data_IF_554292580125
#
_entry.id   IF_554292580125
#
_cell.length_a   1.000
_cell.length_b   1.000
_cell.length_c   1.000
_cell.angle_alpha   90.00
_cell.angle_beta   90.00
_cell.angle_gamma   90.00
#
_symmetry.space_group_name_H-M   'P 1'
#
loop_
_entity.id
_entity.type
_entity.pdbx_description
1 polymer ?
#
# COMPACT_ATOMS: atom_id res chain seq x y z
N UNK A 1 -2.54 2.29 34.35
CA UNK A 1 -2.29 2.85 32.98
C UNK A 1 -3.79 3.23 32.35
N UNK A 2 -4.68 4.15 32.90
CA UNK A 2 -5.48 4.60 32.89
C UNK A 2 -6.52 5.04 31.36
N UNK A 3 -7.37 4.39 31.57
CA UNK A 3 -8.98 5.12 31.39
C UNK A 3 -9.54 6.53 30.34
N UNK A 4 -8.53 6.43 29.53
CA UNK A 4 -8.50 7.61 28.84
C UNK A 4 -8.91 7.44 27.17
N UNK A 5 -9.09 6.65 27.06
CA UNK A 5 -9.97 6.09 25.71
C UNK A 5 -11.79 6.37 25.97
N UNK A 6 -12.64 6.58 27.01
CA UNK A 6 -14.09 6.51 27.13
C UNK A 6 -14.20 8.44 27.09
N UNK A 7 -13.28 8.81 27.46
CA UNK A 7 -13.09 10.35 27.12
C UNK A 7 -13.58 11.04 26.07
N UNK A 8 -12.42 10.56 24.86
CA UNK A 8 -12.00 10.24 23.75
C UNK A 8 -13.78 10.37 22.76
N UNK A 9 -14.19 9.08 23.33
CA UNK A 9 -15.86 8.79 22.50
C UNK A 9 -17.40 10.15 22.44
N UNK A 10 -16.36 10.64 23.49
CA UNK A 10 -17.58 12.22 24.10
C UNK A 10 -17.68 13.29 23.38
N UNK A 11 -16.77 13.57 22.90
CA UNK A 11 -16.02 14.55 22.25
C UNK A 11 -16.15 14.49 20.77
N UNK A 12 -16.19 13.67 19.63
CA UNK A 12 -17.06 13.80 18.45
C UNK A 12 -18.33 14.00 18.04
N UNK A 13 -18.42 14.39 16.82
CA UNK A 13 -19.70 15.40 17.07
C UNK A 13 -20.69 13.71 16.60
N UNK A 14 -21.99 14.14 17.03
CA UNK A 14 -22.79 12.87 16.76
C UNK A 14 -22.93 12.28 14.81
N UNK A 15 -23.20 11.08 14.94
CA UNK A 15 -22.49 10.84 13.43
C UNK A 15 -24.03 10.69 13.07
N UNK A 16 -24.26 11.77 12.52
CA UNK A 16 -25.47 11.88 11.47
C UNK A 16 -25.96 10.48 10.91
N UNK A 17 -26.11 9.63 11.57
CA UNK A 17 -26.94 8.46 10.72
C UNK A 17 -27.69 9.18 9.57
N UNK A 18 -27.21 8.87 8.37
CA UNK A 18 -27.29 8.94 6.87
C UNK A 18 -28.35 7.83 7.09
N UNK A 19 -29.22 7.44 7.14
CA UNK A 19 -29.93 5.79 6.74
C UNK A 19 -29.70 5.01 5.61
N UNK A 20 -28.88 5.53 5.03
CA UNK A 20 -28.27 5.38 3.30
C UNK A 20 -27.32 4.07 3.46
N UNK A 21 -26.46 3.74 4.31
CA UNK A 21 -25.22 3.09 4.17
C UNK A 21 -26.12 1.22 4.74
N UNK A 22 -26.72 1.01 5.76
CA UNK A 22 -27.21 -0.08 5.69
C UNK A 22 -28.04 -0.84 4.97
N UNK A 23 -28.58 -0.28 3.67
CA UNK A 23 -29.91 -0.18 3.33
C UNK A 23 -29.15 -0.69 1.80
N UNK A 24 -28.42 -0.10 1.26
CA UNK A 24 -27.33 -0.29 0.18
C UNK A 24 -26.58 -1.60 0.24
N UNK A 25 -26.83 -2.71 1.26
CA UNK A 25 -26.25 -4.33 0.92
C UNK A 25 -27.25 -5.01 1.19
N UNK A 26 -28.73 -4.88 1.89
CA UNK A 26 -29.99 -5.56 1.34
C UNK A 26 -31.20 -4.98 0.23
N UNK A 27 -30.77 -5.66 -0.42
CA UNK A 27 -31.48 -6.27 -1.55
C UNK A 27 -30.63 -6.42 -2.85
N UNK A 28 -30.78 -6.82 -3.64
CA UNK A 28 -31.30 -7.66 -4.65
C UNK A 28 -30.79 -9.02 -5.31
N UNK A 29 -32.10 -9.82 -5.28
CA UNK A 29 -31.96 -11.14 -5.41
C UNK A 29 -32.93 -11.07 -6.73
N UNK A 30 -33.55 -10.55 -6.46
CA UNK A 30 -34.50 -10.39 -8.09
C UNK A 30 -34.19 -9.35 -9.46
N UNK A 31 -33.38 -10.20 -10.59
CA UNK A 31 -33.54 -9.18 -11.24
C UNK A 31 -34.89 -7.81 -12.01
N UNK A 32 -34.29 -6.73 -12.18
CA UNK A 32 -34.98 -6.81 -13.56
C UNK A 32 -34.28 -4.58 -13.96
N UNK A 33 -34.17 -4.68 -15.21
CA UNK A 33 -34.49 -3.12 -15.70
C UNK A 33 -34.05 -2.19 -15.55
N UNK A 34 -33.73 -1.66 -16.43
CA UNK A 34 -32.94 -0.13 -16.52
C UNK A 34 -33.82 1.55 -16.15
N UNK A 35 -33.68 1.76 -15.73
CA UNK A 35 -34.45 3.47 -15.78
C UNK A 35 -33.43 4.95 -15.78
N UNK A 36 -33.45 5.51 -16.78
CA UNK A 36 -32.71 6.61 -16.44
C UNK A 36 -33.12 8.10 -15.27
N UNK A 37 -31.98 7.80 -14.07
CA UNK A 37 -31.36 8.95 -13.40
C UNK A 37 -30.30 8.61 -12.23
N UNK A 38 -29.29 9.45 -12.73
CA UNK A 38 -28.30 9.34 -11.39
C UNK A 38 -27.57 7.84 -11.42
N UNK A 39 -26.53 7.93 -12.01
CA UNK A 39 -25.78 6.52 -11.35
C UNK A 39 -24.59 6.70 -10.84
N UNK A 40 -25.37 6.07 -9.79
CA UNK A 40 -24.26 5.29 -8.90
C UNK A 40 -23.84 4.24 -8.95
N UNK A 41 -23.24 4.19 -9.98
CA UNK A 41 -22.27 2.55 -10.42
C UNK A 41 -22.30 1.88 -9.42
N UNK A 42 -23.26 0.64 -9.14
CA UNK A 42 -22.66 -0.65 -8.07
C UNK A 42 -21.98 -0.93 -9.18
N UNK A 43 -20.79 -1.14 -8.83
CA UNK A 43 -19.56 -2.48 -9.03
C UNK A 43 -19.89 -3.77 -8.53
N UNK A 44 -20.70 -4.51 -9.13
CA UNK A 44 -21.05 -5.96 -9.04
C UNK A 44 -19.32 -6.17 -9.08
N UNK A 45 -19.49 -7.21 -7.62
CA UNK A 45 -17.85 -7.81 -8.12
C UNK A 45 -19.27 -9.37 -8.15
N UNK A 46 -19.16 -9.47 -9.73
CA UNK A 46 -19.78 -10.70 -10.06
C UNK A 46 -19.83 -11.41 -10.91
N UNK A 47 -19.39 -13.07 -10.51
CA UNK A 47 -19.80 -14.20 -10.94
C UNK A 47 -19.36 -14.62 -11.95
N UNK A 48 -18.02 -14.49 -12.64
CA UNK A 48 -17.41 -15.77 -13.68
C UNK A 48 -15.86 -15.56 -13.27
N UNK A 49 -16.03 -16.66 -12.34
CA UNK A 49 -14.48 -17.96 -12.36
C UNK A 49 -14.75 -18.77 -11.59
N UNK A 50 -15.29 -19.63 -12.38
CA UNK A 50 -15.55 -21.24 -11.75
C UNK A 50 -14.14 -21.82 -12.17
N UNK A 51 -13.51 -22.16 -10.60
CA UNK A 51 -12.88 -23.30 -10.37
C UNK A 51 -11.05 -22.29 -10.11
N UNK A 52 -10.91 -22.63 -9.14
CA UNK A 52 -9.88 -22.65 -8.09
C UNK A 52 -9.81 -23.84 -7.52
N UNK A 53 -9.07 -24.70 -7.05
CA UNK A 53 -9.20 -25.43 -6.29
C UNK A 53 -8.48 -24.86 -4.88
N UNK A 54 -9.59 -25.59 -3.70
CA UNK A 54 -8.94 -24.91 -2.57
C UNK A 54 -7.86 -25.06 -1.69
N UNK A 55 -7.05 -24.50 -1.61
CA UNK A 55 -5.50 -23.97 -0.55
C UNK A 55 -5.88 -23.08 0.39
N UNK A 56 -5.61 -22.46 1.38
CA UNK A 56 -6.00 -21.82 2.15
C UNK A 56 -5.37 -20.44 1.55
N UNK A 57 -6.67 -19.64 0.94
CA UNK A 57 -6.74 -18.16 -0.13
C UNK A 57 -5.96 -16.84 0.88
N UNK A 58 -4.69 -17.40 1.83
CA UNK A 58 -4.74 -15.88 2.73
C UNK A 58 -3.38 -15.07 1.79
N UNK A 59 -3.33 -15.28 0.35
CA UNK A 59 -2.11 -15.28 0.20
C UNK A 59 -2.55 -13.28 -0.12
N UNK A 60 -1.26 -12.90 -0.05
CA UNK A 60 -1.64 -11.00 -0.32
C UNK A 60 -1.58 -10.61 -1.60
N UNK A 61 -2.45 -9.53 -1.86
CA UNK A 61 -2.14 -9.27 -2.85
C UNK A 61 -0.68 -8.57 -3.79
N UNK A 62 -0.29 -8.91 -4.62
CA UNK A 62 1.08 -8.40 -4.83
C UNK A 62 1.06 -8.41 -6.39
N UNK A 63 1.01 -7.25 -7.02
CA UNK A 63 0.93 -6.58 -8.13
C UNK A 63 1.94 -6.61 -9.03
N UNK A 64 2.35 -6.18 -10.39
CA UNK A 64 3.43 -5.44 -11.49
C UNK A 64 2.46 -4.65 -11.50
N UNK A 65 3.13 -3.45 -11.74
CA UNK A 65 2.49 -2.11 -12.44
C UNK A 65 3.79 -0.93 -13.33
N UNK A 66 3.29 -0.10 -14.00
CA UNK A 66 4.29 0.69 -14.67
C UNK A 66 4.37 2.32 -13.55
N UNK A 67 5.93 2.30 -13.16
CA UNK A 67 5.98 3.40 -12.42
C UNK A 67 6.95 4.84 -12.83
N UNK A 68 6.67 5.99 -13.28
CA UNK A 68 7.46 6.63 -13.58
C UNK A 68 8.29 5.96 -14.81
N UNK A 69 7.50 5.04 -16.32
CA UNK A 69 8.07 4.72 -17.34
C UNK A 69 8.79 2.99 -16.57
N UNK A 70 8.86 3.12 -15.87
CA UNK A 70 9.95 1.52 -15.09
C UNK A 70 8.67 0.54 -14.89
N UNK A 71 9.18 -0.91 -15.28
CA UNK A 71 8.00 -1.84 -15.00
C UNK A 71 8.60 -2.20 -13.26
N UNK A 72 7.67 -2.20 -12.28
CA UNK A 72 8.31 -2.22 -11.13
C UNK A 72 7.06 -3.62 -10.08
N UNK A 73 7.44 -5.04 -10.22
CA UNK A 73 7.40 -5.73 -9.98
C UNK A 73 6.84 -5.60 -8.52
N UNK A 74 6.24 -6.53 -7.37
CA UNK A 74 6.68 -7.00 -5.89
C UNK A 74 5.70 -5.59 -5.50
N UNK A 75 4.43 -5.11 -5.91
CA UNK A 75 3.99 -4.27 -5.10
C UNK A 75 2.66 -4.79 -4.22
N UNK A 76 3.20 -4.58 -3.14
CA UNK A 76 1.91 -4.70 -2.40
C UNK A 76 0.82 -3.57 -2.49
N UNK A 77 -0.61 -4.35 -2.05
CA UNK A 77 -1.37 -3.66 -2.08
C UNK A 77 -2.09 -3.74 -0.40
N UNK A 78 -2.09 -2.90 0.03
CA UNK A 78 -2.36 -2.41 1.48
C UNK A 78 -3.51 -1.67 1.35
N UNK A 79 -4.53 -0.86 2.28
CA UNK A 79 -5.41 -0.40 2.58
C UNK A 79 -5.63 0.00 3.92
N UNK A 80 -4.51 -0.15 4.80
CA UNK A 80 -4.12 0.49 5.90
C UNK A 80 -3.72 1.38 6.42
N UNK A 81 -2.88 1.48 5.23
CA UNK A 81 -1.78 3.01 5.57
C UNK A 81 -2.50 4.24 5.03
N UNK A 82 -1.88 5.60 4.95
CA UNK A 82 -1.86 6.58 4.47
C UNK A 82 -1.60 7.45 3.35
N UNK A 83 0.00 6.25 3.10
CA UNK A 83 1.06 7.08 1.78
C UNK A 83 1.44 5.39 1.46
N UNK A 84 1.68 5.90 -0.03
CA UNK A 84 1.90 5.05 -1.33
C UNK A 84 3.98 5.15 -0.85
N UNK A 85 4.39 4.04 -0.71
CA UNK A 85 5.89 3.95 -0.09
C UNK A 85 6.49 3.03 -1.14
N UNK A 86 7.26 4.07 -2.15
CA UNK A 86 8.40 3.01 -2.57
C UNK A 86 9.32 2.65 -1.61
N UNK A 87 10.27 1.65 -1.69
CA UNK A 87 11.41 1.76 -1.14
C UNK A 87 12.84 2.35 -1.59
N UNK A 88 13.64 2.48 -0.86
CA UNK A 88 14.70 2.68 -1.51
C UNK A 88 15.35 2.41 -2.62
N UNK A 89 15.83 0.85 -2.31
CA UNK A 89 16.35 0.10 -3.09
C UNK A 89 15.81 0.11 -4.51
N UNK A 90 14.20 0.01 -4.64
CA UNK A 90 13.45 0.01 -5.47
C UNK A 90 13.30 1.85 -6.50
N UNK A 91 13.23 2.26 -5.64
CA UNK A 91 13.45 4.02 -5.89
C UNK A 91 15.00 3.93 -6.68
N UNK A 92 15.90 3.27 -6.12
CA UNK A 92 17.12 3.85 -6.70
C UNK A 92 17.54 2.88 -7.83
N UNK A 93 16.88 2.03 -8.18
CA UNK A 93 16.66 1.39 -9.67
C UNK A 93 16.01 1.63 -10.68
N UNK A 94 15.03 2.46 -10.20
CA UNK A 94 14.23 3.05 -11.33
C UNK A 94 14.89 4.18 -11.69
N UNK A 95 15.85 4.61 -11.40
CA UNK A 95 17.51 5.92 -12.32
C UNK A 95 16.61 6.80 -12.13
N UNK A 96 15.84 7.33 -11.73
CA UNK A 96 14.92 9.13 -11.91
C UNK A 96 16.19 10.05 -12.35
N UNK A 97 17.08 9.87 -12.40
CA UNK A 97 18.34 10.84 -12.11
C UNK A 97 18.31 11.56 -11.13
N UNK A 98 18.46 12.75 -10.73
CA UNK A 98 18.89 13.75 -9.72
C UNK A 98 17.20 14.30 -9.96
N UNK A 99 16.50 13.96 -10.13
CA UNK A 99 14.72 14.67 -9.82
C UNK A 99 15.11 14.70 -8.32
N UNK A 100 14.32 16.16 -7.74
CA UNK A 100 15.20 16.57 -6.63
C UNK A 100 13.79 15.97 -5.76
N UNK A 101 14.10 15.17 -4.19
CA UNK A 101 12.95 14.92 -3.46
C UNK A 101 12.38 16.40 -2.61
N UNK A 102 10.60 16.24 -2.49
CA UNK A 102 9.98 17.41 -1.44
C UNK A 102 10.84 17.04 -0.22
N UNK A 103 11.19 17.83 0.56
CA UNK A 103 11.36 17.45 2.10
C UNK A 103 10.21 18.03 2.59
N UNK A 104 9.73 17.00 3.90
CA UNK A 104 8.89 16.47 4.47
C UNK A 104 9.41 16.47 5.83
N UNK A 105 8.59 16.87 6.60
CA UNK A 105 9.13 17.26 8.33
C UNK A 105 7.99 16.41 9.06
N UNK A 106 7.52 15.42 8.14
CA UNK A 106 6.39 14.39 8.76
C UNK A 106 7.15 12.99 9.32
N UNK A 107 7.25 12.48 10.77
CA UNK A 107 8.07 11.28 10.61
C UNK A 107 6.90 10.19 10.13
N UNK A 108 7.23 9.33 9.70
CA UNK A 108 6.61 7.88 9.46
C UNK A 108 7.09 6.78 10.81
N UNK A 109 5.83 6.87 11.21
CA UNK A 109 5.79 5.94 12.44
C UNK A 109 5.56 4.12 11.97
N UNK A 110 6.09 3.55 12.33
CA UNK A 110 6.06 1.76 12.26
C UNK A 110 4.69 1.77 13.62
N UNK A 111 4.40 0.19 13.55
CA UNK A 111 3.40 -0.39 14.12
C UNK A 111 4.02 -0.90 15.17
N UNK A 112 5.07 -0.84 15.87
CA UNK A 112 5.53 -0.84 17.23
C UNK A 112 5.80 0.83 17.75
N UNK A 113 5.38 1.86 17.24
CA UNK A 113 6.13 3.27 17.09
C UNK A 113 7.46 3.31 17.35
N UNK A 114 7.75 2.34 16.17
CA UNK A 114 9.48 3.33 15.64
C UNK A 114 9.35 3.94 14.59
N UNK A 115 10.25 5.14 14.75
CA UNK A 115 10.39 6.16 13.89
C UNK A 115 10.77 5.44 12.44
N UNK A 116 10.20 5.56 11.18
CA UNK A 116 11.01 5.25 10.33
C UNK A 116 11.14 6.50 8.93
N UNK A 117 13.12 6.15 8.76
CA UNK A 117 13.26 7.46 7.75
C UNK A 117 12.88 7.18 6.51
N UNK A 118 12.34 8.33 6.24
CA UNK A 118 11.88 8.39 4.80
C UNK A 118 13.04 9.93 4.01
N UNK A 119 13.14 9.62 2.75
CA UNK A 119 13.78 10.51 2.01
C UNK A 119 13.21 11.82 1.37
N UNK A 120 12.06 11.65 0.96
CA UNK A 120 11.44 12.70 0.86
C UNK A 120 9.99 12.05 0.34
N UNK A 121 8.98 13.12 -0.43
CA UNK A 121 8.20 12.93 -1.35
C UNK A 121 8.53 12.87 -2.59
N UNK A 122 7.58 12.17 -3.91
CA UNK A 122 8.32 12.62 -4.70
C UNK A 122 6.90 12.35 -5.86
N UNK A 123 6.54 12.99 -6.77
CA UNK A 123 5.46 12.86 -7.56
C UNK A 123 5.80 11.58 -9.24
N UNK A 124 5.06 10.99 -9.01
CA UNK A 124 5.37 9.63 -10.62
C UNK A 124 4.03 9.26 -10.95
N UNK A 125 4.42 9.04 -12.36
CA UNK A 125 3.55 8.63 -12.80
C UNK A 125 3.15 7.27 -12.47
N UNK A 126 2.08 6.81 -12.86
CA UNK A 126 1.60 5.94 -12.02
C UNK A 126 0.80 5.04 -13.53
N UNK A 127 0.57 4.54 -13.97
CA UNK A 127 0.26 3.64 -14.96
C UNK A 127 -0.34 1.86 -14.93
N UNK A 128 -1.90 1.61 -14.40
CA UNK A 128 -2.48 0.52 -14.80
C UNK A 128 -2.66 -0.14 -15.61
N UNK A 129 -2.38 -1.13 -16.34
CA UNK A 129 -2.57 -1.48 -17.77
C UNK A 129 -3.80 -2.40 -17.36
N UNK A 130 -4.31 -2.71 -18.11
CA UNK A 130 -6.02 -3.47 -18.54
C UNK A 130 -6.26 -3.67 -19.38
N UNK A 131 -5.48 -4.74 -20.83
CA UNK A 131 -5.91 -5.00 -22.04
C UNK A 131 -7.28 -5.31 -22.13
N UNK A 132 -8.27 -4.17 -22.70
CA UNK A 132 -7.84 -3.20 -24.00
C UNK A 132 -7.12 -1.72 -23.34
N UNK A 133 -7.80 -1.56 -22.40
CA UNK A 133 -7.68 -0.16 -21.90
C UNK A 133 -6.18 -0.25 -21.02
N UNK A 134 -6.13 1.29 -20.49
CA UNK A 134 -5.33 1.42 -19.89
C UNK A 134 -5.43 2.97 -18.41
N UNK A 135 -5.17 2.88 -17.66
CA UNK A 135 -5.63 4.37 -16.59
C UNK A 135 -4.26 4.39 -15.79
N UNK A 136 -3.82 6.32 -16.25
CA UNK A 136 -2.61 6.63 -15.53
C UNK A 136 -3.15 8.06 -15.05
N UNK A 137 -2.02 8.16 -13.74
CA UNK A 137 -2.37 9.39 -12.66
C UNK A 137 -1.21 9.52 -12.55
N UNK A 138 -1.11 10.59 -11.85
CA UNK A 138 0.57 11.27 -11.32
C UNK A 138 0.07 11.27 -10.10
N UNK A 139 0.77 10.75 -9.22
CA UNK A 139 0.53 10.43 -7.78
C UNK A 139 1.96 10.88 -6.90
N UNK A 140 1.57 11.33 -5.79
CA UNK A 140 2.65 11.36 -4.60
C UNK A 140 3.11 10.34 -3.77
N UNK A 141 4.57 9.97 -3.73
CA UNK A 141 5.03 8.93 -2.70
C UNK A 141 5.83 9.19 -2.11
N UNK A 142 6.15 8.60 -0.98
CA UNK A 142 6.85 8.99 0.39
C UNK A 142 7.77 7.50 0.26
N UNK A 143 9.33 8.16 -0.40
CA UNK A 143 10.36 7.52 -0.43
C UNK A 143 10.90 6.83 0.92
N UNK A 144 10.84 5.78 1.38
CA UNK A 144 11.16 5.57 2.71
C UNK A 144 12.94 4.23 2.73
N UNK A 145 13.91 4.42 3.42
CA UNK A 145 15.11 3.97 3.35
C UNK A 145 14.75 2.72 4.75
N UNK A 146 13.94 1.43 4.05
CA UNK A 146 14.00 0.42 4.61
C UNK A 146 14.45 -0.55 3.88
N UNK A 147 14.82 -1.78 4.38
CA UNK A 147 15.16 -3.09 3.12
C UNK A 147 13.65 -3.57 3.59
N UNK A 148 13.10 -3.92 2.53
CA UNK A 148 11.59 -4.97 2.48
C UNK A 148 11.91 -5.94 1.22
N UNK A 149 10.89 -6.75 1.14
CA UNK A 149 10.57 -7.58 0.29
C UNK A 149 9.92 -7.05 -1.22
N UNK A 150 9.03 -6.31 -0.69
CA UNK A 150 8.19 -5.44 -1.58
C UNK A 150 9.22 -4.04 -2.49
N UNK A 151 8.98 -3.36 -3.51
CA UNK A 151 9.20 -2.64 -4.12
C UNK A 151 8.77 -1.64 -3.55
N UNK A 152 7.02 -1.66 -3.59
CA UNK A 152 6.24 -0.40 -3.54
C UNK A 152 5.31 -0.88 -2.41
N UNK A 153 4.88 -0.22 -1.57
CA UNK A 153 3.12 -0.59 -1.20
C UNK A 153 2.27 1.04 -1.74
N UNK A 154 1.37 -0.06 -2.61
CA UNK A 154 0.21 0.99 -2.72
C UNK A 154 -0.99 0.55 -1.75
N UNK A 155 -1.20 2.17 -1.51
CA UNK A 155 -2.19 2.08 0.08
C UNK A 155 -3.23 3.06 -0.45
N UNK A 156 -4.22 3.44 0.16
CA UNK A 156 -5.60 4.28 0.41
C UNK A 156 -5.61 5.34 -0.76
N UNK A 157 -4.33 5.72 -0.76
CA UNK A 157 -3.86 7.41 -1.88
C UNK A 157 -3.74 7.08 -3.41
N UNK A 158 -3.33 5.78 -3.33
CA UNK A 158 -3.32 5.02 -4.98
C UNK A 158 -4.37 4.31 -5.50
N UNK A 159 -5.21 3.67 -4.05
CA UNK A 159 -6.70 3.11 -4.53
C UNK A 159 -7.68 4.31 -4.34
N UNK A 160 -7.55 5.02 -3.69
CA UNK A 160 -8.84 6.36 -3.83
C UNK A 160 -8.75 6.77 -5.11
N UNK A 161 -7.94 7.74 -5.34
CA UNK A 161 -7.65 8.03 -6.99
C UNK A 161 -8.18 7.17 -8.12
N UNK A 162 -7.85 5.70 -8.05
CA UNK A 162 -7.95 4.87 -9.18
C UNK A 162 -9.47 4.77 -8.72
N UNK A 163 -10.09 4.86 -8.05
CA UNK A 163 -11.72 4.36 -7.47
C UNK A 163 -11.48 3.06 -7.49
N UNK A 164 -10.51 2.56 -6.69
CA UNK A 164 -10.08 1.08 -6.97
C UNK A 164 -10.71 0.51 -5.68
N UNK A 165 -11.30 -0.94 -6.26
CA UNK A 165 -12.06 -1.93 -5.23
C UNK A 165 -11.01 -3.66 -5.06
N UNK A 166 -10.61 -3.59 -4.14
CA UNK A 166 -9.84 -5.03 -3.89
C UNK A 166 -10.54 -5.76 -3.81
N UNK A 167 -10.69 -7.19 -4.25
CA UNK A 167 -10.97 -8.78 -3.99
C UNK A 167 -9.88 -9.53 -3.48
N UNK A 168 -9.72 -9.51 -2.13
CA UNK A 168 -9.00 -10.60 -1.63
C UNK A 168 -9.00 -11.85 -2.34
N UNK A 169 -10.13 -12.19 -1.84
CA UNK A 169 -10.57 -13.35 -2.22
C UNK A 169 -10.00 -14.21 -3.92
N UNK A 170 -9.80 -13.17 -5.01
CA UNK A 170 -10.11 -13.47 -6.48
C UNK A 170 -8.63 -13.07 -6.88
N UNK A 171 -7.51 -12.18 -5.40
CA UNK A 171 -6.84 -11.99 -5.98
C UNK A 171 -6.39 -10.80 -6.72
N UNK A 172 -7.14 -9.74 -7.05
CA UNK A 172 -7.28 -8.88 -7.82
C UNK A 172 -7.77 -7.29 -7.40
N UNK A 173 -7.25 -6.21 -8.04
CA UNK A 173 -8.15 -5.00 -8.21
C UNK A 173 -8.65 -4.79 -9.17
N UNK A 174 -10.03 -3.65 -9.33
CA UNK A 174 -10.50 -3.29 -10.30
C UNK A 174 -11.03 -1.79 -9.70
N UNK A 175 -10.63 -0.84 -10.87
CA UNK A 175 -10.93 -0.03 -11.18
C UNK A 175 -11.87 0.96 -12.36
N UNK A 176 -12.09 2.01 -12.29
CA UNK A 176 -12.77 2.09 -13.85
C UNK A 176 -11.89 2.95 -14.57
N UNK A 177 -12.17 2.50 -15.60
CA UNK A 177 -11.40 2.63 -17.45
C UNK A 177 -12.78 3.54 -18.16
N UNK A 178 -12.15 4.32 -19.15
CA UNK A 178 -13.33 5.14 -20.20
C UNK A 178 -13.74 4.04 -20.91
N UNK A 179 -13.30 2.90 -21.04
CA UNK A 179 -13.60 1.83 -22.12
C UNK A 179 -14.46 0.54 -21.01
N UNK A 180 -14.76 0.85 -19.74
CA UNK A 180 -15.59 -0.01 -18.72
C UNK A 180 -14.88 -0.26 -17.16
N UNK A 181 -14.91 -1.67 -16.97
CA UNK A 181 -14.23 -1.98 -15.49
C UNK A 181 -12.53 -2.62 -16.02
N UNK A 182 -11.55 -1.73 -15.52
CA UNK A 182 -10.01 -2.44 -15.41
C UNK A 182 -9.95 -3.13 -14.10
N UNK A 183 -9.33 -4.69 -14.75
CA UNK A 183 -8.69 -5.44 -13.77
C UNK A 183 -6.76 -5.69 -13.55
N UNK A 184 -6.60 -5.54 -12.51
CA UNK A 184 -5.09 -6.24 -12.26
C UNK A 184 -5.12 -7.25 -11.34
N UNK A 185 -4.61 -8.32 -11.78
CA UNK A 185 -4.58 -9.41 -11.36
C UNK A 185 -3.36 -9.56 -10.49
N UNK A 186 -3.23 -10.16 -9.24
CA UNK A 186 -2.34 -10.42 -8.77
C UNK A 186 -1.24 -11.50 -8.93
N UNK A 187 -0.27 -11.69 -8.41
CA UNK A 187 0.49 -13.00 -8.45
C UNK A 187 1.06 -13.69 -7.41
N UNK A 188 0.26 -14.61 -7.42
CA UNK A 188 0.42 -15.30 -5.84
C UNK A 188 2.02 -16.14 -6.06
N UNK A 189 2.64 -16.37 -6.89
CA UNK A 189 4.27 -16.44 -7.11
C UNK A 189 4.78 -15.39 -6.33
N UNK A 190 4.71 -14.64 -6.79
CA UNK A 190 5.61 -13.32 -6.68
C UNK A 190 5.39 -12.67 -5.15
N UNK A 191 3.92 -13.12 -4.61
CA UNK A 191 3.67 -13.03 -3.07
C UNK A 191 4.37 -14.18 -2.68
N UNK A 192 4.49 -15.47 -2.77
CA UNK A 192 4.83 -16.48 -2.30
C UNK A 192 6.96 -16.25 -1.66
N UNK A 193 6.94 -15.83 -3.03
CA UNK A 193 8.98 -14.97 -2.85
C UNK A 193 9.28 -14.24 -1.97
N UNK A 194 8.24 -13.12 -2.07
CA UNK A 194 8.57 -11.93 -0.92
C UNK A 194 8.33 -12.33 0.39
N UNK A 195 7.34 -13.30 0.58
CA UNK A 195 7.47 -13.74 1.85
C UNK A 195 8.27 -14.62 2.54
N UNK A 196 8.60 -15.70 1.93
CA UNK A 196 9.68 -16.14 1.97
C UNK A 196 11.27 -15.08 2.17
N UNK A 197 11.40 -14.24 1.52
CA UNK A 197 12.44 -13.31 1.97
C UNK A 197 12.40 -12.15 2.97
N UNK A 198 10.91 -12.06 3.14
CA UNK A 198 10.54 -11.21 4.51
C UNK A 198 10.95 -11.91 5.77
N UNK A 199 10.21 -13.74 5.46
CA UNK A 199 10.39 -14.18 6.77
C UNK A 199 12.42 -14.19 7.16
N UNK A 200 12.90 -14.34 6.09
CA UNK A 200 14.66 -14.98 5.84
C UNK A 200 15.10 -13.64 6.38
N UNK A 201 14.58 -11.99 6.20
CA UNK A 201 15.31 -10.77 7.01
C UNK A 201 14.64 -10.74 8.23
N UNK A 202 13.64 -11.21 8.36
CA UNK A 202 13.24 -11.08 9.87
C UNK A 202 14.14 -12.12 10.80
N UNK A 203 14.49 -13.07 10.44
CA UNK A 203 15.11 -13.81 11.33
C UNK A 203 16.58 -13.51 11.28
N UNK A 204 17.11 -12.59 10.56
CA UNK A 204 18.30 -12.03 10.58
C UNK A 204 18.90 -10.92 11.42
N UNK A 205 17.98 -10.65 11.93
CA UNK A 205 18.05 -9.30 13.17
C UNK A 205 18.15 -10.82 14.23
N UNK A 206 18.96 -11.08 14.65
CA UNK A 206 19.49 -11.34 16.28
C UNK A 206 19.91 -10.55 16.94
N UNK A 207 19.59 -10.16 18.18
CA UNK A 207 19.87 -9.59 19.15
C UNK A 207 21.65 -8.64 19.08
N UNK A 208 22.01 -9.65 18.67
CA UNK A 208 23.74 -9.54 19.20
C UNK A 208 24.59 -8.64 18.34
N UNK A 209 23.91 -8.20 17.15
CA UNK A 209 24.76 -6.50 15.98
C UNK A 209 24.22 -5.44 16.49
N UNK A 210 22.97 -5.53 17.03
CA UNK A 210 22.57 -3.78 17.62
C UNK A 210 23.53 -3.68 19.28
N UNK A 211 23.74 -4.72 19.46
CA UNK A 211 25.13 -4.32 20.53
C UNK A 211 26.46 -3.92 20.02
N UNK A 212 26.66 -4.38 19.15
CA UNK A 212 28.04 -4.09 18.67
C UNK A 212 28.52 -2.54 17.71
N UNK A 213 27.48 -2.56 17.11
CA UNK A 213 27.36 -1.28 16.65
C UNK A 213 27.32 0.17 17.99
N UNK A 214 26.55 -0.19 18.92
CA UNK A 214 26.17 0.32 20.25
C UNK A 214 27.66 0.28 20.82
N UNK A 215 28.86 -0.48 20.48
CA UNK A 215 29.98 -0.29 21.28
C UNK A 215 30.93 0.54 20.47
N UNK A 216 31.36 0.02 19.38
CA UNK A 216 31.88 0.58 18.16
C UNK A 216 30.83 2.18 18.10
N UNK A 217 30.20 2.71 18.24
CA UNK A 217 30.15 3.74 18.40
C UNK A 217 30.89 5.01 19.54
N UNK A 218 30.46 4.05 21.02
CA UNK A 218 30.95 4.70 21.86
C UNK A 218 32.72 4.08 22.40
N UNK A 219 33.15 3.91 21.45
CA UNK A 219 34.76 3.40 21.57
C UNK A 219 35.13 4.81 20.87
N UNK A 220 34.53 5.17 19.71
CA UNK A 220 34.64 6.23 18.85
C UNK A 220 34.70 7.39 19.31
N UNK A 221 33.96 7.60 20.43
CA UNK A 221 33.41 8.80 20.92
C UNK A 221 34.73 9.11 22.19
N UNK A 222 35.02 8.02 22.58
CA UNK A 222 36.37 8.06 23.61
C UNK A 222 38.04 8.31 22.74
N UNK A 223 38.06 7.64 22.08
CA UNK A 223 39.43 8.03 20.92
C UNK A 223 39.53 9.50 20.45
N UNK A 224 38.67 10.42 20.94
CA UNK A 224 38.58 11.82 19.95
C UNK A 224 39.67 12.75 21.31
N UNK A 225 40.95 13.27 21.16
CA UNK A 225 41.89 13.77 22.44
C UNK A 225 41.11 15.06 22.18
N UNK A 226 40.96 15.63 23.44
CA UNK A 226 40.38 17.10 23.30
C UNK A 226 42.04 17.93 22.94
N UNK A 227 42.25 18.80 21.80
CA UNK A 227 43.28 19.41 21.97
C UNK A 227 42.98 20.80 22.96
N UNK A 228 43.84 20.61 23.16
CA UNK A 228 44.48 22.09 24.16
C UNK A 228 45.23 23.13 23.61
#
# INVERSE_FOLDING_TARGET
>A
MNDNWRAYRRRLPPRSKSRNQESLWRNDNRGTRYGNHGKCAYYSICRAEHSRPRSAHNDALVITASLANYEVERIFIDSRSFADIPFGNAFDQMQLGDTPLEEVNTSLYGFMGEVVHHRGLISLLLMLVTCPAQRTCVLKFLVVDVPSAYNVIFDRPTLNIFQAVISMYHIKIKFPTLGGVGEVKGDPLQFQRCYVEAVRKGQKRSPNEAVEETLIGREAERATPRKT
#
